data_IF_009549432377
#
_entry.id   IF_009549432377
#
_cell.length_a   1.000
_cell.length_b   1.000
_cell.length_c   1.000
_cell.angle_alpha   90.00
_cell.angle_beta   90.00
_cell.angle_gamma   90.00
#
_symmetry.space_group_name_H-M   'P 1'
#
loop_
_entity.id
_entity.type
_entity.pdbx_description
1 polymer ?
#
# COMPACT_ATOMS: atom_id res chain seq x y z
N UNK A 1 20.31 37.33 30.23
CA UNK A 1 19.35 38.01 29.59
C UNK A 1 19.52 38.02 27.90
N UNK A 2 18.86 37.32 27.11
CA UNK A 2 18.16 37.84 25.70
C UNK A 2 17.68 36.46 25.08
N UNK A 3 16.64 35.67 25.60
CA UNK A 3 15.52 35.04 25.29
C UNK A 3 14.56 36.13 24.59
N UNK A 4 14.94 36.01 23.58
CA UNK A 4 13.19 36.79 22.40
C UNK A 4 13.99 37.06 21.27
N UNK A 5 13.07 36.34 20.36
CA UNK A 5 13.10 36.05 18.52
C UNK A 5 14.23 36.32 17.61
N UNK A 6 14.46 34.61 17.84
CA UNK A 6 14.94 34.21 16.35
C UNK A 6 13.46 33.74 15.15
N UNK A 7 13.42 34.89 14.40
CA UNK A 7 12.50 33.80 13.40
C UNK A 7 12.90 33.14 12.72
N UNK A 8 12.95 32.22 12.04
CA UNK A 8 13.47 31.20 11.50
C UNK A 8 14.20 31.87 10.09
N UNK A 9 15.37 31.21 9.36
CA UNK A 9 15.92 31.78 8.60
C UNK A 9 14.69 31.98 7.34
N UNK A 10 14.68 33.02 6.17
CA UNK A 10 13.97 32.57 4.94
C UNK A 10 13.29 31.28 4.83
N UNK A 11 14.07 31.00 4.78
CA UNK A 11 14.51 29.56 4.08
C UNK A 11 13.61 28.58 4.91
N UNK A 12 13.88 28.38 5.93
CA UNK A 12 13.19 27.07 6.82
C UNK A 12 11.49 27.85 6.68
N UNK A 13 11.50 29.49 6.57
CA UNK A 13 10.03 29.78 6.71
C UNK A 13 8.95 29.36 5.34
N UNK A 14 10.17 30.10 4.39
CA UNK A 14 9.53 29.27 3.24
C UNK A 14 9.35 27.55 2.95
N UNK A 15 10.11 27.01 3.78
CA UNK A 15 10.12 25.14 3.77
C UNK A 15 9.17 25.34 4.59
N UNK A 16 8.59 25.42 5.52
CA UNK A 16 7.62 25.10 6.17
C UNK A 16 5.93 25.91 6.03
N UNK A 17 5.76 27.08 5.14
CA UNK A 17 5.13 27.70 4.56
C UNK A 17 4.34 26.54 3.49
N UNK A 18 5.73 25.86 2.85
CA UNK A 18 5.69 25.24 1.45
C UNK A 18 4.56 23.80 1.96
N UNK A 19 5.31 23.44 3.39
CA UNK A 19 4.83 21.97 4.07
C UNK A 19 3.16 22.32 4.06
N UNK A 20 3.04 23.44 4.63
CA UNK A 20 1.52 23.81 5.23
C UNK A 20 0.81 24.09 4.12
N UNK A 21 0.68 24.59 2.99
CA UNK A 21 0.09 24.49 1.70
C UNK A 21 0.26 23.29 0.97
N UNK A 22 0.98 22.42 1.04
CA UNK A 22 0.76 20.79 0.52
C UNK A 22 -0.11 20.15 1.20
N UNK A 23 -0.43 20.17 2.37
CA UNK A 23 -1.39 19.92 3.79
C UNK A 23 -2.97 20.55 3.49
N UNK A 24 -2.96 21.43 2.67
CA UNK A 24 -3.96 22.45 2.21
C UNK A 24 -4.96 21.39 0.88
N UNK A 25 -3.36 21.32 0.22
CA UNK A 25 -3.79 20.30 -1.42
C UNK A 25 -3.96 21.67 -2.36
N UNK A 26 -3.20 22.97 -1.59
CA UNK A 26 -2.65 24.25 -2.32
C UNK A 26 -1.52 23.78 -3.27
N UNK A 27 -1.40 22.79 -4.26
CA UNK A 27 -0.57 22.62 -4.98
C UNK A 27 0.40 23.51 -5.38
N UNK A 28 -0.63 24.16 -6.63
CA UNK A 28 0.13 25.60 -7.42
C UNK A 28 1.21 26.52 -6.34
N UNK A 29 -0.07 27.00 -5.47
CA UNK A 29 0.92 27.50 -4.51
C UNK A 29 2.29 27.20 -3.80
N UNK A 30 2.31 25.56 -2.84
CA UNK A 30 3.09 24.94 -2.70
C UNK A 30 4.19 24.71 -4.01
N UNK A 31 4.49 24.75 -5.14
CA UNK A 31 4.71 25.00 -6.39
C UNK A 31 6.23 25.73 -5.93
N UNK A 32 5.50 27.66 -6.17
CA UNK A 32 5.87 28.57 -5.84
C UNK A 32 7.21 29.06 -4.71
N UNK A 33 6.41 28.93 -3.43
CA UNK A 33 7.30 28.69 -2.38
C UNK A 33 8.26 28.03 -2.56
N UNK A 34 8.03 26.84 -2.77
CA UNK A 34 8.91 25.54 -2.68
C UNK A 34 10.57 25.79 -3.63
N UNK A 35 10.32 26.76 -4.72
CA UNK A 35 10.79 27.09 -6.05
C UNK A 35 11.88 28.24 -4.49
N UNK A 36 10.81 29.15 -4.55
CA UNK A 36 11.58 30.46 -3.20
C UNK A 36 12.64 29.40 -2.20
N UNK A 37 11.99 28.70 -1.63
CA UNK A 37 12.84 27.92 -0.88
C UNK A 37 14.22 27.75 -1.49
N UNK A 38 14.49 26.94 -2.43
CA UNK A 38 15.17 26.63 -2.95
C UNK A 38 16.34 27.87 -3.60
N UNK A 39 15.90 28.90 -4.13
CA UNK A 39 16.87 30.29 -4.67
C UNK A 39 17.75 29.87 -2.96
N UNK A 40 16.82 29.93 -2.00
CA UNK A 40 17.80 30.77 -0.60
C UNK A 40 19.01 29.27 -0.29
N UNK A 41 18.76 28.56 -1.00
CA UNK A 41 20.15 27.37 -0.70
C UNK A 41 19.43 26.27 0.84
N UNK A 42 18.01 26.59 0.77
CA UNK A 42 17.85 25.22 1.77
C UNK A 42 17.53 23.96 1.41
N UNK A 43 18.27 23.00 2.35
CA UNK A 43 18.21 21.64 2.20
C UNK A 43 18.02 21.43 0.96
N UNK A 44 18.63 20.99 -0.50
CA UNK A 44 18.39 21.47 -1.18
C UNK A 44 17.83 20.29 -2.35
N UNK A 45 18.33 18.95 -1.46
CA UNK A 45 18.13 17.49 -2.24
C UNK A 45 16.65 17.49 -1.38
N UNK A 46 16.26 18.05 -0.59
CA UNK A 46 14.65 17.84 0.29
C UNK A 46 13.74 18.72 -0.37
N UNK A 47 14.52 20.21 -0.43
CA UNK A 47 13.80 21.04 -1.14
C UNK A 47 13.08 20.52 -2.52
N UNK A 48 14.24 19.99 -3.49
CA UNK A 48 13.45 19.55 -4.75
C UNK A 48 12.84 17.87 -4.77
N UNK A 49 12.67 17.30 -3.86
CA UNK A 49 12.13 16.32 -3.50
C UNK A 49 10.25 16.68 -2.90
N UNK A 50 10.47 17.81 -2.31
CA UNK A 50 9.36 18.62 -1.88
C UNK A 50 8.80 19.50 -2.98
N UNK A 51 9.32 20.24 -3.91
CA UNK A 51 9.07 21.18 -5.00
C UNK A 51 8.34 19.66 -6.28
N UNK A 52 9.08 18.40 -6.46
CA UNK A 52 8.43 17.55 -7.25
C UNK A 52 7.22 16.71 -6.78
N UNK A 53 6.91 16.62 -5.07
CA UNK A 53 5.77 16.21 -4.83
C UNK A 53 4.53 17.31 -5.06
N UNK A 54 4.97 18.47 -4.76
CA UNK A 54 3.76 19.68 -5.31
C UNK A 54 3.48 19.40 -6.72
N UNK A 55 4.70 19.58 -7.55
CA UNK A 55 4.38 19.58 -9.06
C UNK A 55 3.34 18.39 -9.80
N UNK A 56 3.43 16.79 -9.03
CA UNK A 56 2.81 15.84 -9.31
C UNK A 56 1.84 15.71 -8.45
N UNK A 57 1.30 16.70 -7.14
CA UNK A 57 -0.05 16.99 -7.01
C UNK A 57 -0.53 18.00 -7.50
N UNK A 58 -0.21 18.98 -8.18
CA UNK A 58 -0.86 20.08 -9.22
C UNK A 58 -0.69 19.32 -10.84
N UNK A 59 -1.01 18.05 -11.07
CA UNK A 59 -0.95 17.15 -12.38
C UNK A 59 0.01 17.22 -13.21
N UNK A 60 1.45 18.00 -13.00
CA UNK A 60 2.78 18.52 -14.17
C UNK A 60 3.77 17.08 -13.65
N UNK A 61 3.03 16.07 -13.98
CA UNK A 61 4.34 14.78 -14.04
C UNK A 61 5.61 15.00 -14.33
N UNK A 62 5.57 15.78 -15.84
CA UNK A 62 6.60 16.04 -16.22
C UNK A 62 7.75 16.50 -15.30
N UNK A 63 7.24 17.83 -14.89
CA UNK A 63 8.24 18.39 -14.12
C UNK A 63 8.45 17.68 -12.69
N UNK A 64 7.39 17.23 -12.23
CA UNK A 64 7.84 16.45 -11.05
C UNK A 64 8.99 15.69 -10.91
N UNK A 65 9.12 14.40 -12.18
CA UNK A 65 10.49 13.71 -12.69
C UNK A 65 11.45 14.59 -12.95
N UNK A 66 11.32 15.60 -13.45
CA UNK A 66 12.86 16.55 -13.32
C UNK A 66 13.08 16.88 -11.78
N UNK A 67 12.15 17.33 -11.52
CA UNK A 67 12.36 17.67 -9.68
C UNK A 67 13.35 16.39 -8.92
N UNK A 68 12.54 15.63 -8.78
CA UNK A 68 13.11 13.92 -8.63
C UNK A 68 13.74 14.13 -8.62
N UNK A 69 14.83 13.95 -10.04
CA UNK A 69 15.69 13.44 -10.17
C UNK A 69 16.59 14.78 -9.96
N UNK A 70 17.08 15.29 -9.81
CA UNK A 70 17.09 16.82 -9.15
C UNK A 70 18.03 16.51 -7.67
N UNK A 71 16.71 15.94 -7.18
CA UNK A 71 17.02 15.79 -5.58
C UNK A 71 17.97 14.42 -5.22
N UNK A 72 17.63 13.00 -6.56
CA UNK A 72 18.44 12.25 -6.23
C UNK A 72 19.83 12.76 -6.83
N UNK A 73 20.10 13.45 -7.66
CA UNK A 73 21.86 14.04 -7.60
C UNK A 73 22.62 14.66 -6.88
N UNK A 74 21.60 15.55 -6.10
CA UNK A 74 22.01 15.65 -4.90
C UNK A 74 22.49 14.67 -3.90
N UNK A 75 21.56 13.87 -3.48
CA UNK A 75 21.22 13.03 -2.82
C UNK A 75 20.57 11.65 -3.37
N UNK A 76 21.83 10.39 -4.00
CA UNK A 76 21.31 9.50 -4.35
C UNK A 76 20.49 8.27 -3.39
N UNK A 77 20.39 8.56 -1.84
CA UNK A 77 20.16 7.97 -1.29
C UNK A 77 18.67 8.27 -1.00
N UNK A 78 18.06 9.14 -1.40
CA UNK A 78 17.17 10.11 -0.82
C UNK A 78 15.63 9.06 -1.20
N UNK A 79 15.17 8.02 -0.37
CA UNK A 79 14.51 6.57 -0.67
C UNK A 79 13.52 7.32 -1.35
N UNK A 80 12.74 8.39 -0.52
CA UNK A 80 11.63 8.82 -0.34
C UNK A 80 11.43 9.78 -2.24
N UNK A 81 12.37 10.70 -2.25
CA UNK A 81 12.20 10.92 -3.83
C UNK A 81 12.32 9.19 -5.05
N UNK A 82 13.33 8.48 -4.73
CA UNK A 82 12.78 7.81 -5.83
C UNK A 82 11.50 7.02 -5.65
N UNK A 83 10.87 6.56 -4.41
CA UNK A 83 9.76 6.16 -4.32
C UNK A 83 8.78 7.26 -5.28
N UNK A 84 8.81 8.42 -5.06
CA UNK A 84 7.96 9.30 -6.08
C UNK A 84 8.09 9.87 -7.25
N UNK A 85 9.71 9.46 -7.54
CA UNK A 85 10.26 9.34 -8.98
C UNK A 85 9.30 8.51 -9.80
N UNK A 86 8.96 7.24 -8.77
CA UNK A 86 8.55 5.88 -9.24
C UNK A 86 6.71 6.16 -9.74
N UNK A 87 6.18 7.31 -9.47
CA UNK A 87 4.92 7.36 -9.22
C UNK A 87 4.95 8.33 -10.46
N UNK A 88 5.54 9.38 -10.66
CA UNK A 88 5.81 10.28 -11.61
C UNK A 88 6.41 9.95 -12.93
N UNK A 89 7.08 9.02 -13.32
CA UNK A 89 7.42 8.07 -14.23
C UNK A 89 5.82 6.64 -14.34
N UNK A 90 5.59 6.49 -13.72
CA UNK A 90 3.72 5.64 -13.58
C UNK A 90 3.23 6.46 -14.32
N UNK A 91 2.60 7.70 -14.13
CA UNK A 91 1.92 8.70 -15.03
C UNK A 91 2.43 8.98 -16.29
N UNK A 92 3.60 9.22 -16.47
CA UNK A 92 3.76 9.43 -17.83
C UNK A 92 3.94 8.49 -19.10
N UNK A 93 3.54 7.08 -17.87
CA UNK A 93 3.72 5.73 -18.88
C UNK A 93 5.11 5.05 -18.97
N UNK A 94 6.08 5.81 -18.34
CA UNK A 94 7.63 4.89 -18.45
C UNK A 94 7.23 4.00 -17.04
N UNK A 95 6.39 2.58 -16.98
CA UNK A 95 6.07 1.67 -16.12
C UNK A 95 7.92 0.93 -15.91
N UNK A 96 8.36 0.54 -16.73
CA UNK A 96 9.49 -0.01 -16.35
C UNK A 96 10.56 1.11 -15.49
N UNK A 97 10.56 1.78 -15.77
CA UNK A 97 11.42 3.11 -15.08
C UNK A 97 10.67 3.18 -13.47
N UNK A 98 9.49 3.16 -13.70
CA UNK A 98 9.27 3.64 -12.28
C UNK A 98 9.51 2.09 -11.20
N UNK A 99 9.24 0.73 -11.66
CA UNK A 99 9.34 -0.18 -11.43
C UNK A 99 10.77 -0.51 -10.53
N UNK A 100 11.82 -0.10 -11.68
CA UNK A 100 12.98 0.23 -11.19
C UNK A 100 13.36 0.68 -9.88
N UNK A 101 13.35 2.44 -9.74
CA UNK A 101 12.95 3.30 -9.13
C UNK A 101 12.63 2.91 -7.67
N UNK A 102 10.76 2.45 -7.61
CA UNK A 102 10.33 1.72 -6.76
C UNK A 102 11.56 0.71 -5.45
N UNK A 103 11.54 -0.16 -6.54
CA UNK A 103 12.47 -1.07 -6.04
C UNK A 103 13.79 -0.76 -5.23
N UNK A 104 14.20 0.24 -6.15
CA UNK A 104 15.67 0.68 -5.27
C UNK A 104 15.20 1.66 -4.13
N UNK A 105 13.98 2.12 -4.45
CA UNK A 105 13.79 2.66 -2.76
C UNK A 105 13.31 1.78 -1.87
N UNK A 106 12.86 0.86 -2.08
CA UNK A 106 12.73 -0.49 -0.70
C UNK A 106 13.80 -0.94 -0.56
N UNK A 107 14.93 -1.06 -1.28
CA UNK A 107 16.20 -1.90 -0.61
C UNK A 107 17.11 -0.36 0.11
N UNK A 108 16.58 0.57 -0.12
CA UNK A 108 17.16 1.69 0.63
C UNK A 108 16.50 1.79 2.26
N UNK A 109 15.25 1.97 1.96
CA UNK A 109 14.62 2.15 3.19
C UNK A 109 13.26 0.65 3.57
N UNK A 110 14.21 -0.16 3.81
CA UNK A 110 12.84 -1.14 4.52
C UNK A 110 11.34 -0.89 5.13
N UNK A 111 11.49 0.11 5.72
CA UNK A 111 10.41 0.14 6.86
C UNK A 111 9.54 1.71 6.13
N UNK A 112 9.52 1.31 4.53
CA UNK A 112 8.29 1.71 4.02
C UNK A 112 7.70 0.10 4.26
N UNK A 113 6.10 -0.18 4.20
CA UNK A 113 5.70 -1.02 5.21
C UNK A 113 5.36 -2.02 3.97
N UNK A 114 6.24 -3.39 4.47
CA UNK A 114 6.61 -4.71 3.64
C UNK A 114 5.43 -4.70 2.40
N UNK A 115 5.80 -5.07 1.29
CA UNK A 115 4.80 -4.89 0.13
C UNK A 115 4.12 -6.08 0.42
N UNK A 116 2.57 -6.24 1.84
CA UNK A 116 1.75 -6.68 1.52
C UNK A 116 0.96 -6.65 0.38
N UNK A 117 0.94 -5.53 -0.50
CA UNK A 117 0.56 -5.51 -1.52
C UNK A 117 1.26 -5.30 -2.73
N UNK A 118 1.42 -6.75 -3.73
CA UNK A 118 1.88 -6.39 -5.09
C UNK A 118 1.50 -4.54 -5.42
N UNK A 119 2.40 -4.32 -5.87
CA UNK A 119 2.18 -3.03 -6.27
C UNK A 119 1.35 -2.66 -7.35
N UNK A 120 0.73 -1.66 -7.32
CA UNK A 120 -0.47 -1.61 -8.32
C UNK A 120 0.38 -1.68 -10.40
N UNK A 121 1.85 -1.53 -9.86
CA UNK A 121 2.11 -1.25 -11.11
C UNK A 121 3.01 -2.73 -11.36
N UNK A 122 3.30 -3.55 -10.21
CA UNK A 122 3.77 -5.22 -10.82
C UNK A 122 2.17 -5.57 -11.09
N UNK A 123 1.33 -5.19 -10.86
CA UNK A 123 -0.10 -6.20 -11.10
C UNK A 123 0.16 -5.61 -12.99
N UNK A 124 0.45 -4.89 -13.47
CA UNK A 124 0.16 -4.67 -14.59
C UNK A 124 1.88 -4.85 -15.36
N UNK A 125 2.63 -5.03 -15.19
CA UNK A 125 3.89 -5.99 -15.56
C UNK A 125 4.13 -7.64 -15.54
N UNK A 126 3.37 -8.01 -14.27
CA UNK A 126 3.33 -9.24 -14.46
C UNK A 126 2.51 -10.04 -15.44
N UNK A 127 3.33 -11.08 -16.17
CA UNK A 127 3.34 -11.88 -17.04
C UNK A 127 2.70 -13.35 -15.97
N UNK A 128 0.99 -12.93 -16.55
CA UNK A 128 0.09 -13.77 -15.94
C UNK A 128 0.44 -14.64 -14.85
N UNK A 129 1.49 -14.77 -13.86
CA UNK A 129 1.94 -15.99 -13.44
C UNK A 129 1.08 -16.00 -12.20
N UNK A 130 -0.18 -16.27 -12.04
CA UNK A 130 -0.92 -16.66 -10.99
C UNK A 130 -0.17 -17.91 -10.72
N UNK A 131 0.58 -18.45 -9.17
CA UNK A 131 0.65 -19.32 -9.24
C UNK A 131 -0.50 -20.46 -9.25
N UNK A 132 -0.84 -20.76 -10.32
CA UNK A 132 -0.98 -22.11 -10.30
C UNK A 132 -1.16 -22.92 -9.66
N UNK A 133 -2.14 -24.04 -8.44
CA UNK A 133 -1.42 -25.03 -7.70
C UNK A 133 -0.82 -25.45 -8.60
N UNK A 134 0.43 -25.82 -7.85
CA UNK A 134 1.94 -26.88 -8.18
C UNK A 134 0.88 -28.36 -8.39
N UNK A 135 0.90 -28.22 -9.99
CA UNK A 135 0.40 -29.56 -10.73
C UNK A 135 1.31 -30.07 -11.44
N UNK A 136 2.72 -30.30 -10.80
CA UNK A 136 3.31 -31.26 -10.80
C UNK A 136 4.93 -30.53 -12.24
N UNK A 137 4.18 -30.46 -12.97
CA UNK A 137 4.82 -30.39 -13.93
C UNK A 137 4.99 -28.81 -14.70
N UNK A 138 5.67 -27.91 -14.21
CA UNK A 138 6.11 -26.78 -14.98
C UNK A 138 7.08 -26.63 -16.16
N UNK A 139 7.30 -27.80 -17.37
CA UNK A 139 8.22 -26.96 -18.04
C UNK A 139 8.48 -26.04 -18.55
N UNK A 140 9.52 -25.27 -18.37
CA UNK A 140 9.88 -24.11 -19.12
C UNK A 140 10.30 -24.24 -20.59
N UNK A 141 9.24 -24.13 -21.26
CA UNK A 141 8.97 -23.73 -23.05
C UNK A 141 10.43 -22.58 -23.08
N UNK A 142 11.46 -23.30 -24.09
CA UNK A 142 11.97 -21.93 -24.80
C UNK A 142 11.36 -21.01 -25.48
N UNK A 143 11.40 -19.77 -26.11
CA UNK A 143 11.04 -18.75 -26.57
C UNK A 143 11.00 -19.10 -27.96
N UNK A 144 10.29 -19.42 -28.73
CA UNK A 144 10.09 -19.97 -30.06
C UNK A 144 9.69 -21.49 -30.41
N UNK A 145 9.57 -22.12 -29.63
CA UNK A 145 8.93 -23.61 -29.82
C UNK A 145 7.37 -23.72 -29.66
N UNK A 146 6.96 -24.39 -30.70
CA UNK A 146 5.43 -24.34 -31.18
C UNK A 146 4.75 -24.87 -30.17
N UNK A 147 3.95 -23.75 -29.40
CA UNK A 147 3.03 -24.77 -27.77
C UNK A 147 2.20 -25.57 -28.84
N UNK A 148 2.31 -26.89 -27.93
CA UNK A 148 0.84 -27.22 -28.65
C UNK A 148 -0.55 -27.35 -28.34
N UNK A 149 -1.39 -27.55 -29.25
CA UNK A 149 -3.02 -26.91 -29.01
C UNK A 149 -3.16 -27.61 -27.85
N UNK A 150 -3.49 -26.76 -26.84
CA UNK A 150 -4.62 -27.41 -25.88
C UNK A 150 -6.09 -27.84 -25.88
N UNK A 151 -6.32 -28.93 -25.96
CA UNK A 151 -7.05 -29.67 -25.84
C UNK A 151 -7.96 -29.91 -24.49
N UNK A 152 -9.28 -28.90 -24.26
CA UNK A 152 -9.66 -28.99 -23.09
C UNK A 152 -10.40 -30.69 -22.68
N UNK A 153 -10.06 -31.23 -21.94
CA UNK A 153 -11.30 -32.44 -21.49
C UNK A 153 -11.54 -32.48 -20.16
N UNK A 154 -12.48 -32.29 -20.68
CA UNK A 154 -13.87 -31.57 -19.32
C UNK A 154 -13.76 -32.94 -18.09
N UNK A 155 -13.61 -34.25 -18.55
CA UNK A 155 -13.23 -35.63 -17.70
C UNK A 155 -12.07 -35.62 -16.49
N UNK A 156 -10.67 -34.60 -17.39
CA UNK A 156 -10.00 -34.22 -16.37
C UNK A 156 -10.20 -33.81 -15.44
N UNK A 157 -11.09 -32.82 -15.85
CA UNK A 157 -11.57 -31.67 -14.58
C UNK A 157 -12.41 -32.55 -13.49
N UNK A 158 -13.64 -33.09 -13.74
CA UNK A 158 -14.28 -33.95 -13.10
C UNK A 158 -13.62 -34.86 -11.93
N UNK A 159 -12.26 -35.90 -12.51
CA UNK A 159 -11.35 -36.30 -11.83
C UNK A 159 -10.63 -35.64 -11.07
N UNK A 160 -9.80 -34.18 -11.25
CA UNK A 160 -9.13 -33.83 -9.81
C UNK A 160 -10.06 -32.57 -9.10
N UNK A 161 -11.49 -32.31 -9.21
CA UNK A 161 -12.11 -31.78 -8.34
C UNK A 161 -13.25 -32.79 -7.35
N UNK A 162 -13.60 -33.68 -8.36
CA UNK A 162 -14.55 -35.10 -7.60
C UNK A 162 -14.31 -35.36 -6.19
N UNK A 163 -13.35 -35.39 -5.17
CA UNK A 163 -13.25 -35.36 -4.19
C UNK A 163 -13.57 -34.25 -3.78
N UNK A 164 -13.54 -33.22 -4.37
CA UNK A 164 -13.92 -31.70 -2.75
C UNK A 164 -15.62 -31.24 -3.28
N UNK A 165 -15.50 -31.44 -2.15
CA UNK A 165 -17.31 -31.20 -1.41
C UNK A 165 -17.13 -29.58 -1.55
N UNK A 166 -17.30 -28.76 -2.69
CA UNK A 166 -17.02 -27.13 -2.53
C UNK A 166 -18.67 -27.18 -1.33
N UNK A 167 -18.35 -26.75 0.25
CA UNK A 167 -19.69 -26.55 0.88
C UNK A 167 -20.55 -25.45 -0.15
N UNK A 168 -21.98 -25.64 0.32
CA UNK A 168 -22.82 -24.95 -0.05
C UNK A 168 -22.72 -23.27 0.07
N UNK A 169 -22.47 -22.07 -0.40
CA UNK A 169 -22.10 -20.91 -0.15
C UNK A 169 -23.41 -20.54 0.79
N UNK A 170 -24.59 -21.31 0.45
CA UNK A 170 -25.37 -20.83 1.55
C UNK A 170 -25.85 -21.41 2.83
N UNK A 171 -24.93 -23.02 2.48
CA UNK A 171 -24.95 -23.65 3.45
C UNK A 171 -24.17 -22.69 4.87
N UNK A 172 -23.56 -21.67 4.33
CA UNK A 172 -22.40 -20.82 5.54
C UNK A 172 -23.25 -19.76 6.00
N UNK A 173 -24.68 -19.49 5.14
CA UNK A 173 -25.61 -18.79 5.97
C UNK A 173 -25.98 -19.39 7.11
N UNK A 174 -25.38 -20.30 7.64
CA UNK A 174 -25.83 -20.47 8.97
C UNK A 174 -26.03 -18.93 9.76
N UNK A 175 -27.06 -18.30 9.75
CA UNK A 175 -27.69 -17.61 10.80
C UNK A 175 -27.64 -17.94 11.99
N UNK A 176 -25.68 -17.82 12.28
CA UNK A 176 -25.82 -18.01 14.18
C UNK A 176 -26.74 -16.94 14.83
N UNK A 177 -27.51 -17.38 15.20
CA UNK A 177 -28.11 -16.31 16.71
C UNK A 177 -27.13 -15.25 16.93
N UNK A 178 -27.25 -14.14 17.06
CA UNK A 178 -26.18 -12.77 17.90
C UNK A 178 -25.89 -13.72 18.98
N UNK A 179 -26.47 -13.91 19.62
CA UNK A 179 -26.18 -14.89 21.03
C UNK A 179 -25.32 -15.72 20.84
N UNK A 180 -25.65 -16.80 19.95
CA UNK A 180 -24.46 -18.11 19.83
C UNK A 180 -23.03 -17.19 19.53
N UNK A 181 -22.63 -16.39 18.49
CA UNK A 181 -21.78 -15.50 17.71
C UNK A 181 -21.38 -15.07 19.52
N UNK A 182 -21.86 -14.02 20.14
CA UNK A 182 -21.41 -14.07 21.63
C UNK A 182 -20.51 -15.07 22.34
N UNK A 183 -21.66 -16.10 22.50
CA UNK A 183 -21.17 -17.19 23.33
C UNK A 183 -19.91 -17.98 22.93
N UNK A 184 -20.20 -17.81 21.54
CA UNK A 184 -18.32 -18.42 21.17
C UNK A 184 -17.59 -17.65 21.25
N UNK A 185 -17.63 -16.29 21.40
CA UNK A 185 -16.67 -15.53 21.10
C UNK A 185 -16.10 -15.31 22.46
N UNK A 186 -17.14 -15.31 23.71
CA UNK A 186 -16.42 -15.58 25.00
C UNK A 186 -15.61 -16.72 25.32
N UNK A 187 -16.34 -17.85 24.81
CA UNK A 187 -15.73 -18.91 25.27
C UNK A 187 -14.44 -19.29 24.52
N UNK A 188 -14.12 -18.70 23.18
CA UNK A 188 -12.67 -18.53 22.31
C UNK A 188 -11.50 -17.40 23.48
N UNK A 189 -12.15 -16.40 24.03
CA UNK A 189 -11.41 -15.34 25.20
C UNK A 189 -10.88 -16.47 26.23
N UNK A 190 -11.81 -17.05 26.94
CA UNK A 190 -12.02 -17.86 27.89
C UNK A 190 -10.32 -18.67 27.62
N UNK A 191 -10.65 -19.47 26.41
CA UNK A 191 -9.57 -20.40 25.77
C UNK A 191 -7.94 -19.94 25.42
N UNK A 192 -8.17 -18.56 25.33
CA UNK A 192 -6.62 -17.91 25.55
C UNK A 192 -6.70 -17.66 23.88
N UNK A 193 -7.72 -17.54 22.99
CA UNK A 193 -7.74 -18.27 21.51
C UNK A 193 -8.39 -16.93 20.67
N UNK A 194 -7.52 -15.40 21.01
CA UNK A 194 -8.09 -13.78 20.42
C UNK A 194 -8.80 -13.72 19.39
N UNK A 195 -8.06 -14.64 18.57
CA UNK A 195 -7.89 -14.37 16.80
C UNK A 195 -9.54 -14.90 16.36
N UNK A 196 -9.94 -16.10 17.07
CA UNK A 196 -10.86 -16.96 16.79
C UNK A 196 -12.18 -15.82 17.59
N UNK A 197 -12.01 -15.46 18.90
CA UNK A 197 -13.34 -14.69 19.59
C UNK A 197 -12.97 -13.10 18.18
N UNK A 198 -12.49 -12.37 17.60
CA UNK A 198 -12.27 -11.44 16.93
C UNK A 198 -13.00 -11.45 16.13
N UNK A 199 -12.89 -12.96 15.02
CA UNK A 199 -13.48 -13.42 14.04
C UNK A 199 -14.66 -13.84 13.89
N UNK A 200 -15.39 -13.63 15.16
CA UNK A 200 -16.83 -14.00 16.31
C UNK A 200 -17.80 -12.96 16.54
N UNK A 201 -16.91 -11.89 16.91
CA UNK A 201 -17.13 -10.61 17.00
C UNK A 201 -17.39 -9.91 15.98
N UNK A 202 -16.56 -9.78 14.52
CA UNK A 202 -16.65 -9.34 13.46
C UNK A 202 -17.85 -9.75 12.77
N UNK A 203 -18.83 -10.85 12.74
CA UNK A 203 -19.63 -11.50 12.78
C UNK A 203 -20.93 -11.35 13.10
N UNK A 204 -20.71 -10.69 14.63
CA UNK A 204 -21.65 -10.27 15.67
C UNK A 204 -21.95 -8.84 15.29
N UNK A 205 -21.22 -8.20 14.98
CA UNK A 205 -21.02 -6.98 14.75
C UNK A 205 -21.77 -6.45 13.07
N UNK A 206 -21.73 -8.04 11.86
CA UNK A 206 -21.79 -7.20 10.79
C UNK A 206 -23.42 -7.44 10.55
N UNK A 207 -24.19 -8.78 11.71
CA UNK A 207 -25.21 -8.55 11.97
C UNK A 207 -26.28 -7.07 12.91
N UNK A 208 -25.51 -6.77 14.05
CA UNK A 208 -25.62 -5.47 15.23
C UNK A 208 -24.81 -4.80 14.86
N UNK A 209 -24.55 -3.48 14.52
CA UNK A 209 -23.25 -2.89 13.99
C UNK A 209 -23.51 -1.91 15.97
N UNK A 210 -24.68 -1.18 16.10
CA UNK A 210 -24.86 -0.76 16.99
C UNK A 210 -25.21 -1.50 18.36
N UNK A 211 -25.45 -3.25 18.26
CA UNK A 211 -25.30 -3.79 19.87
C UNK A 211 -24.14 -3.21 20.38
N UNK A 212 -24.80 -3.09 21.64
CA UNK A 212 -23.49 -2.63 22.88
C UNK A 212 -22.90 -3.53 23.62
N UNK A 213 -23.37 -5.54 23.36
CA UNK A 213 -22.80 -6.55 23.91
C UNK A 213 -21.51 -7.20 22.83
N UNK A 214 -21.92 -7.05 21.38
CA UNK A 214 -20.58 -7.24 20.94
C UNK A 214 -19.54 -5.95 20.00
N UNK A 215 -20.21 -4.97 20.46
CA UNK A 215 -19.13 -3.67 20.40
C UNK A 215 -17.88 -3.60 21.95
N UNK A 216 -18.60 -4.04 23.33
CA UNK A 216 -17.61 -4.17 24.19
C UNK A 216 -17.09 -5.27 24.15
N UNK A 217 -17.08 -6.43 23.31
CA UNK A 217 -16.48 -7.88 23.46
C UNK A 217 -15.12 -7.69 22.41
N UNK A 218 -16.10 -6.69 21.58
CA UNK A 218 -14.68 -6.09 20.52
C UNK A 218 -13.70 -5.40 21.37
N UNK A 219 -13.78 -4.51 21.77
CA UNK A 219 -13.00 -3.64 23.16
C UNK A 219 -12.15 -4.84 23.99
N UNK A 220 -12.56 -5.86 24.49
CA UNK A 220 -11.74 -6.82 25.66
C UNK A 220 -11.18 -7.97 24.51
N UNK A 221 -11.52 -8.15 23.18
CA UNK A 221 -10.73 -8.72 22.05
C UNK A 221 -9.08 -7.92 22.21
N UNK A 222 -9.44 -6.44 21.52
CA UNK A 222 -8.27 -6.05 21.48
C UNK A 222 -7.03 -5.28 22.79
N UNK A 223 -7.85 -5.50 23.71
CA UNK A 223 -7.10 -5.18 24.79
C UNK A 223 -6.41 -6.67 25.47
N UNK A 224 -6.89 -7.91 24.93
CA UNK A 224 -5.96 -8.79 25.15
C UNK A 224 -5.09 -9.40 23.64
N UNK A 225 -5.25 -8.53 22.76
CA UNK A 225 -4.20 -8.70 21.76
C UNK A 225 -3.03 -7.40 21.80
N UNK A 226 -3.07 -6.67 23.14
CA UNK A 226 -2.33 -5.60 23.16
C UNK A 226 -2.31 -4.71 22.28
N UNK A 227 -3.23 -4.29 21.72
CA UNK A 227 -4.04 -3.12 21.32
C UNK A 227 -4.89 -2.12 21.47
#
# INVERSE_FOLDING_TARGET
MRKAAEGGSPAEILWNLGLFLTLRAESDEAVEVYAAALEENHDVAESWSRLGSALFQANRPAEAREAFLRALEMDPGLAEARYQLGFALSALGDFDGALRETKRALEQEPVFPPPRYRLLIDIQFDDGSLPAPDTGETERVEAGAAIPTFEFRAEELDRAFGGFHVPDPRAAREEGDLQALLEEARTALRRGLPGRAAERVGRALALAPDAAEPLLLHGEVFLRQGL
#
